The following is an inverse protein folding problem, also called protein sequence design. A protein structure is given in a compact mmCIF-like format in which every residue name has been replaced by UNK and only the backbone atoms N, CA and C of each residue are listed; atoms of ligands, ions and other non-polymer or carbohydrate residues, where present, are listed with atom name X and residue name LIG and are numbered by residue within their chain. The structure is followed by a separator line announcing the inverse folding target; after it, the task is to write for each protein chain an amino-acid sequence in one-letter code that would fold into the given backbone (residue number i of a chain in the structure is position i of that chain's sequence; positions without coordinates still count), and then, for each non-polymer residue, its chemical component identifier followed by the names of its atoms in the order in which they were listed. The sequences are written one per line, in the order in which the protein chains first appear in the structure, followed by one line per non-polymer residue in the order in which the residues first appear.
data_IF_749907029031
#
_entry.id   IF_749907029031
#
_cell.length_a   1.000
_cell.length_b   1.000
_cell.length_c   1.000
_cell.angle_alpha   90.00
_cell.angle_beta   90.00
_cell.angle_gamma   90.00
#
_symmetry.space_group_name_H-M   'P 1'
#
loop_
_entity.id
_entity.type
_entity.pdbx_description
1 polymer ?
#
# COMPACT_ATOMS: atom_id res chain seq x y z
N UNK A 1 21.68 -1.42 10.31
CA UNK A 1 21.55 -0.12 10.47
C UNK A 1 20.74 0.92 10.51
N UNK A 2 20.46 1.85 10.95
CA UNK A 2 19.23 2.98 11.45
C UNK A 2 18.69 3.55 10.45
N UNK A 3 17.03 3.60 10.57
CA UNK A 3 16.45 4.02 9.61
C UNK A 3 16.92 5.47 9.56
N UNK A 4 16.61 5.98 8.13
CA UNK A 4 17.48 7.44 7.66
C UNK A 4 16.78 7.74 6.76
N UNK A 5 16.82 9.32 6.13
CA UNK A 5 16.66 9.41 4.84
C UNK A 5 17.13 8.44 3.91
N UNK A 6 16.35 8.44 2.88
CA UNK A 6 16.84 7.34 1.25
C UNK A 6 16.44 5.85 2.19
N UNK A 7 16.39 5.50 3.45
CA UNK A 7 15.76 3.77 3.83
C UNK A 7 14.73 3.30 3.00
N UNK A 8 14.94 2.59 2.21
CA UNK A 8 13.87 2.23 1.35
C UNK A 8 13.10 0.52 1.69
N UNK A 9 12.40 0.14 0.77
CA UNK A 9 12.16 -1.40 0.35
C UNK A 9 10.82 -1.54 -0.47
N UNK A 10 11.01 -2.29 -1.35
CA UNK A 10 10.18 -3.08 -2.75
C UNK A 10 9.00 -4.20 -2.69
N UNK A 11 8.07 -4.23 -2.48
CA UNK A 11 7.40 -5.30 -2.37
C UNK A 11 6.61 -5.59 -3.77
N UNK A 12 6.28 -6.51 -4.14
CA UNK A 12 5.77 -7.25 -5.02
C UNK A 12 4.99 -8.07 -4.75
N UNK A 13 3.57 -7.42 -5.18
CA UNK A 13 2.60 -8.62 -4.68
C UNK A 13 1.63 -9.24 -5.82
N UNK A 14 0.94 -9.90 -6.42
CA UNK A 14 -0.01 -10.31 -7.44
C UNK A 14 -1.33 -10.39 -6.55
N UNK A 15 -2.13 -9.39 -7.09
CA UNK A 15 -3.83 -9.27 -6.16
C UNK A 15 -4.59 -10.36 -7.10
N UNK A 16 -5.29 -11.18 -5.70
CA UNK A 16 -5.86 -12.61 -6.27
C UNK A 16 -7.59 -11.81 -5.74
N UNK A 17 -8.06 -12.50 -6.06
CA UNK A 17 -9.52 -12.84 -6.28
C UNK A 17 -9.46 -13.04 -4.24
N UNK A 18 -9.01 -14.12 -3.70
CA UNK A 18 -8.92 -14.34 -2.75
C UNK A 18 -8.47 -13.44 -1.41
N UNK A 19 -7.41 -12.48 -2.39
CA UNK A 19 -7.44 -11.23 -1.21
C UNK A 19 -8.25 -10.18 -1.23
N UNK A 20 -9.43 -10.19 -2.52
CA UNK A 20 -10.06 -9.25 -2.15
C UNK A 20 -11.41 -9.72 -1.24
N UNK A 21 -11.89 -11.05 -1.38
CA UNK A 21 -13.01 -11.57 -0.70
C UNK A 21 -11.96 -11.23 0.88
N UNK A 22 -11.23 -12.09 1.21
CA UNK A 22 -10.79 -11.80 2.44
C UNK A 22 -10.41 -10.24 3.24
N UNK A 23 -9.72 -9.69 1.89
CA UNK A 23 -10.29 -8.17 2.71
C UNK A 23 -11.66 -7.37 2.99
N UNK A 24 -12.67 -7.99 1.87
CA UNK A 24 -14.15 -7.84 2.16
C UNK A 24 -14.85 -8.33 3.75
N UNK A 25 -14.66 -9.45 3.94
CA UNK A 25 -14.50 -10.38 5.33
C UNK A 25 -14.08 -9.39 6.32
N UNK A 26 -12.82 -8.98 6.56
CA UNK A 26 -12.28 -8.48 7.33
C UNK A 26 -12.58 -7.47 8.04
N UNK A 27 -13.03 -6.19 6.68
CA UNK A 27 -13.22 -4.95 6.76
C UNK A 27 -15.00 -4.97 6.71
N UNK A 28 -15.54 -5.50 6.19
CA UNK A 28 -17.03 -5.78 6.46
C UNK A 28 -17.63 -4.81 4.64
N UNK A 29 -16.68 -4.25 3.95
CA UNK A 29 -16.81 -3.62 2.73
C UNK A 29 -16.97 -4.59 1.78
N UNK A 30 -18.65 -4.94 1.50
CA UNK A 30 -18.81 -5.65 0.55
C UNK A 30 -19.59 -4.98 -0.77
N UNK A 31 -18.94 -3.92 -0.88
CA UNK A 31 -19.53 -2.97 -2.53
C UNK A 31 -19.35 -3.79 -3.65
N UNK A 32 -20.06 -3.53 -3.98
CA UNK A 32 -20.23 -4.19 -6.05
C UNK A 32 -19.32 -3.84 -6.21
N UNK A 33 -18.71 -3.03 -6.57
CA UNK A 33 -17.23 -2.78 -7.32
C UNK A 33 -16.32 -3.71 -6.67
N UNK A 34 -16.53 -4.85 -5.59
CA UNK A 34 -15.03 -5.24 -4.92
C UNK A 34 -15.96 -7.18 -5.18
N UNK A 35 -16.73 -7.21 -5.27
CA UNK A 35 -17.60 -8.23 -4.94
C UNK A 35 -18.79 -9.22 -5.81
N UNK A 36 -19.26 -8.00 -6.89
CA UNK A 36 -20.22 -8.11 -7.96
C UNK A 36 -19.56 -8.33 -9.69
N UNK A 37 -19.30 -9.76 -10.08
CA UNK A 37 -18.90 -9.79 -11.53
C UNK A 37 -19.98 -8.96 -12.65
N UNK A 38 -21.25 -9.44 -11.78
CA UNK A 38 -22.29 -9.04 -12.96
C UNK A 38 -22.53 -7.75 -12.96
N UNK A 39 -22.88 -6.98 -11.98
CA UNK A 39 -22.99 -5.71 -11.55
C UNK A 39 -21.47 -4.72 -12.25
N UNK A 40 -20.52 -5.37 -12.17
CA UNK A 40 -19.44 -4.58 -12.68
C UNK A 40 -19.36 -4.51 -13.97
N UNK A 41 -19.53 -5.92 -14.41
CA UNK A 41 -19.77 -6.25 -15.86
C UNK A 41 -20.63 -5.52 -16.96
N UNK A 42 -21.39 -4.16 -16.69
CA UNK A 42 -22.54 -3.58 -17.07
C UNK A 42 -21.45 -2.04 -16.92
N UNK A 43 -20.12 -2.38 -16.48
CA UNK A 43 -19.90 -0.42 -16.10
C UNK A 43 -18.82 -0.89 -17.02
N UNK A 44 -18.17 0.38 -17.08
CA UNK A 44 -17.24 0.66 -17.74
C UNK A 44 -15.50 -0.01 -17.56
N UNK A 45 -15.94 -0.76 -16.22
CA UNK A 45 -14.48 -0.87 -15.26
C UNK A 45 -14.52 -2.40 -16.06
N UNK A 46 -15.85 -3.13 -16.44
CA UNK A 46 -15.72 -4.14 -16.67
C UNK A 46 -15.48 -5.52 -16.07
N UNK A 47 -15.07 -5.17 -14.62
CA UNK A 47 -14.88 -6.56 -13.86
C UNK A 47 -14.57 -6.16 -12.46
N UNK A 48 -14.18 -6.74 -11.54
CA UNK A 48 -14.46 -6.05 -9.96
C UNK A 48 -13.02 -5.04 -9.53
N UNK A 49 -13.02 -4.40 -9.08
CA UNK A 49 -11.79 -4.07 -8.77
C UNK A 49 -11.76 -4.18 -7.38
N UNK A 50 -9.95 -4.39 -6.88
CA UNK A 50 -9.91 -4.30 -5.64
C UNK A 50 -9.92 -2.80 -4.89
N UNK A 51 -10.21 -2.85 -3.36
CA UNK A 51 -10.56 -2.13 -2.61
C UNK A 51 -8.71 -1.28 -2.38
N UNK A 52 -9.22 0.15 -2.72
CA UNK A 52 -7.73 1.10 -2.50
C UNK A 52 -7.30 0.38 -1.48
N UNK A 53 -7.94 0.56 -0.23
CA UNK A 53 -7.67 0.49 1.19
C UNK A 53 -6.65 -0.72 1.34
N UNK A 54 -6.88 -1.69 0.54
CA UNK A 54 -6.16 -3.03 0.67
C UNK A 54 -4.70 -3.03 -0.18
N UNK A 55 -4.84 -1.74 -0.86
CA UNK A 55 -3.12 -1.28 -1.37
C UNK A 55 -2.42 -0.88 0.02
N UNK A 56 -3.08 0.24 0.65
CA UNK A 56 -2.65 0.50 2.39
C UNK A 56 -2.07 -0.33 2.83
N UNK A 57 -2.65 -1.79 2.99
CA UNK A 57 -2.35 -2.99 3.20
C UNK A 57 -1.19 -3.22 2.67
N UNK A 58 -0.54 -3.45 1.46
CA UNK A 58 0.30 -2.99 0.71
C UNK A 58 1.78 -2.52 1.19
N UNK A 59 1.03 -0.93 1.04
CA UNK A 59 2.17 0.02 1.99
C UNK A 59 2.18 -0.59 3.37
N UNK A 60 1.73 -0.67 4.22
CA UNK A 60 1.72 -0.97 5.48
C UNK A 60 3.01 -2.38 5.41
N UNK A 61 2.66 -3.03 4.50
CA UNK A 61 3.62 -4.14 4.60
C UNK A 61 5.05 -3.41 4.48
N UNK A 62 4.93 -3.08 2.87
CA UNK A 62 6.49 -2.20 2.35
C UNK A 62 7.16 -1.72 3.55
N UNK A 63 6.50 -0.84 4.38
CA UNK A 63 6.85 -0.42 5.69
C UNK A 63 7.77 -1.04 6.56
N UNK A 64 6.38 -2.23 6.71
CA UNK A 64 7.48 -3.05 7.70
C UNK A 64 8.90 -3.67 7.06
N UNK A 65 8.72 -3.71 5.99
CA UNK A 65 10.06 -4.32 5.51
C UNK A 65 11.12 -3.82 5.65
N UNK A 66 11.42 -2.12 5.31
CA UNK A 66 11.84 -1.32 5.33
C UNK A 66 12.51 -1.41 6.89
N UNK A 67 11.63 -1.42 7.65
CA UNK A 67 11.79 -1.46 8.83
C UNK A 67 12.59 -2.73 9.72
N UNK A 68 12.39 -3.59 9.22
CA UNK A 68 12.98 -4.72 9.50
C UNK A 68 14.42 -5.00 8.87
N UNK A 69 14.66 -4.30 7.94
CA UNK A 69 15.61 -4.23 7.38
C UNK A 69 16.72 -3.04 7.94
N UNK A 70 16.03 -1.96 8.35
CA UNK A 70 16.60 -1.26 8.77
C UNK A 70 17.10 -1.25 10.88
N UNK A 71 16.60 -2.57 11.13
CA UNK A 71 15.93 -2.22 13.17
C UNK A 71 16.92 -2.70 14.06
N UNK A 72 18.45 -2.87 13.62
CA UNK A 72 19.22 -3.59 14.03
C UNK A 72 19.67 -2.41 15.21
N UNK A 73 19.95 -1.15 15.23
CA UNK A 73 20.11 -0.02 15.73
C UNK A 73 19.27 1.17 16.43
N UNK A 74 17.81 0.89 15.55
CA UNK A 74 17.21 1.53 16.10
C UNK A 74 16.54 1.87 17.46
N UNK A 75 16.73 2.56 18.76
CA UNK A 75 16.17 2.50 19.88
C UNK A 75 14.62 2.42 20.01
N UNK A 76 13.82 1.67 20.73
CA UNK A 76 12.64 1.21 20.61
C UNK A 76 12.05 0.80 19.62
N UNK A 77 10.83 0.80 19.39
CA UNK A 77 9.83 0.80 18.09
C UNK A 77 9.18 1.51 17.31
N UNK A 78 9.10 1.39 15.72
CA UNK A 78 8.53 2.40 14.83
C UNK A 78 7.34 1.89 15.02
N UNK A 79 6.44 3.05 15.10
CA UNK A 79 5.17 2.48 14.45
C UNK A 79 4.10 3.18 13.27
N UNK A 80 3.51 3.29 13.09
CA UNK A 80 2.60 4.11 12.11
C UNK A 80 1.73 5.16 13.03
N UNK A 81 1.77 6.20 12.29
CA UNK A 81 0.65 6.68 13.08
C UNK A 81 0.05 7.53 11.90
N UNK A 82 -0.07 7.36 10.87
CA UNK A 82 -1.27 7.70 9.66
C UNK A 82 -0.40 8.28 8.22
N UNK A 83 -1.29 8.14 7.41
CA UNK A 83 -0.85 8.76 5.99
C UNK A 83 -1.78 9.88 5.32
N UNK A 84 -0.78 11.00 4.89
CA UNK A 84 -1.45 11.61 4.34
C UNK A 84 -1.65 11.42 2.57
N UNK A 85 -2.40 12.53 2.05
CA UNK A 85 -2.40 12.49 0.54
C UNK A 85 -2.45 10.91 -0.32
N UNK A 86 -3.34 10.46 0.57
CA UNK A 86 -3.84 9.19 -0.17
C UNK A 86 -4.42 9.27 -1.38
N UNK A 87 -3.86 8.59 -2.77
CA UNK A 87 -5.12 8.91 -3.99
C UNK A 87 -4.80 6.93 -4.43
N UNK A 88 -5.94 6.81 -4.88
CA UNK A 88 -6.29 6.02 -5.34
C UNK A 88 -6.50 6.38 -6.95
N UNK A 89 -5.50 5.91 -7.88
CA UNK A 89 -5.52 6.96 -9.34
C UNK A 89 -6.00 6.55 -10.24
N UNK A 90 -5.65 5.13 -10.31
CA UNK A 90 -6.31 3.90 -11.31
C UNK A 90 -6.88 2.49 -10.54
N UNK A 91 -7.72 1.95 -11.30
CA UNK A 91 -8.23 0.63 -10.86
C UNK A 91 -6.88 -0.31 -10.98
N UNK A 92 -7.57 -1.71 -9.96
CA UNK A 92 -6.38 -2.83 -9.64
C UNK A 92 -7.42 -3.89 -9.63
N UNK A 93 -6.86 -4.68 -10.47
CA UNK A 93 -8.18 -5.63 -11.23
C UNK A 93 -7.29 -7.12 -10.73
N UNK A 94 -8.59 -8.34 -10.35
CA UNK A 94 -7.74 -9.57 -10.19
C UNK A 94 -6.39 -9.78 -11.35
N UNK A 95 -5.92 -10.55 -10.72
CA UNK A 95 -4.24 -10.96 -11.92
C UNK A 95 -3.15 -9.76 -11.97
N UNK A 96 -3.71 -8.58 -11.45
CA UNK A 96 -2.39 -7.35 -11.76
C UNK A 96 -1.37 -7.55 -10.39
N UNK A 97 -0.28 -7.31 -10.52
CA UNK A 97 1.10 -7.24 -10.10
C UNK A 97 1.13 -5.78 -9.91
N UNK A 98 1.12 -5.50 -8.23
CA UNK A 98 1.38 -4.85 -8.16
C UNK A 98 3.01 -3.90 -7.24
N UNK A 99 3.43 -3.21 -7.60
CA UNK A 99 4.97 -2.98 -7.18
C UNK A 99 4.77 -1.63 -5.93
N UNK A 100 5.38 -1.82 -4.82
CA UNK A 100 5.09 -0.83 -3.83
C UNK A 100 6.58 -0.73 -3.37
N UNK A 101 6.64 0.91 -3.74
CA UNK A 101 8.08 1.74 -4.05
C UNK A 101 7.78 2.21 -2.43
N UNK A 102 8.37 2.24 -1.48
CA UNK A 102 8.71 3.06 -0.01
C UNK A 102 9.95 3.60 0.53
N UNK A 103 9.59 4.79 0.09
CA UNK A 103 11.53 5.32 0.64
C UNK A 103 10.61 6.48 1.75
N UNK A 104 11.65 6.38 3.30
CA UNK A 104 11.75 7.91 4.08
C UNK A 104 12.19 8.39 2.99
N UNK A 105 11.86 9.48 3.03
CA UNK A 105 12.40 10.76 2.42
C UNK A 105 12.91 12.14 3.39
N UNK A 106 12.37 12.10 4.64
CA UNK A 106 12.61 12.72 6.48
C UNK A 106 12.36 12.49 6.99
N UNK A 107 13.29 12.27 7.72
CA UNK A 107 13.51 12.14 9.35
C UNK A 107 14.12 13.32 10.44
N UNK A 108 13.05 13.30 11.19
CA UNK A 108 13.42 14.63 12.48
C UNK A 108 14.49 13.64 13.79
N UNK A 109 16.07 13.97 13.55
CA UNK A 109 16.42 13.21 14.46
C UNK A 109 16.04 13.77 16.04
N UNK A 110 15.32 14.75 16.06
CA UNK A 110 14.50 15.59 17.82
C UNK A 110 13.64 14.97 18.17
N UNK A 111 12.68 14.53 17.05
CA UNK A 111 10.90 14.02 17.27
C UNK A 111 11.23 12.27 17.21
N UNK A 112 12.57 12.19 16.25
CA UNK A 112 12.43 10.36 15.66
C UNK A 112 10.93 10.47 14.40
N UNK A 113 10.21 11.82 14.58
CA UNK A 113 8.75 11.28 13.20
C UNK A 113 9.63 11.25 11.87
N UNK A 114 9.04 10.82 11.34
CA UNK A 114 9.79 10.54 9.53
C UNK A 114 8.28 10.70 8.50
N UNK A 115 8.36 10.73 7.58
CA UNK A 115 7.57 10.93 6.40
C UNK A 115 8.31 9.97 5.40
N UNK A 116 7.54 9.42 4.80
CA UNK A 116 8.02 8.39 3.36
C UNK A 116 7.20 8.60 2.16
N UNK A 117 7.73 8.50 1.35
CA UNK A 117 6.90 8.54 -0.17
C UNK A 117 6.54 6.90 -0.52
N UNK A 118 5.23 6.86 -0.54
CA UNK A 118 4.78 5.56 -1.37
C UNK A 118 3.62 5.73 -2.50
N UNK A 119 4.72 4.64 -3.30
CA UNK A 119 3.90 4.48 -4.84
C UNK A 119 3.63 3.28 -4.92
N UNK A 120 2.20 2.77 -5.47
CA UNK A 120 1.98 1.66 -6.22
C UNK A 120 1.99 1.85 -7.51
N UNK A 121 2.28 0.61 -8.05
CA UNK A 121 2.53 1.07 -9.89
C UNK A 121 1.96 -0.72 -10.09
N UNK A 122 0.99 -1.01 -11.04
CA UNK A 122 1.22 -1.85 -12.05
C UNK A 122 1.86 -3.15 -12.92
N UNK A 123 1.83 -4.13 -13.50
CA UNK A 123 2.73 -4.40 -14.49
C UNK A 123 3.02 -3.78 -15.02
N UNK A 124 2.58 -2.96 -16.10
CA UNK A 124 2.67 -2.17 -17.33
C UNK A 124 3.05 -0.95 -17.12
N UNK A 125 4.12 -0.55 -15.38
CA UNK A 125 4.08 0.44 -15.14
C UNK A 125 3.17 2.36 -14.67
N UNK A 126 1.81 1.73 -14.70
CA UNK A 126 1.21 2.60 -14.66
C UNK A 126 0.81 3.00 -12.98
N UNK A 127 0.97 4.12 -12.15
CA UNK A 127 0.83 4.47 -10.60
C UNK A 127 -0.49 4.20 -10.51
N UNK A 128 -1.27 3.21 -9.76
CA UNK A 128 -2.37 3.12 -9.48
C UNK A 128 -2.71 3.91 -7.78
N UNK A 129 -1.83 3.82 -7.30
CA UNK A 129 -1.74 4.96 -5.64
C UNK A 129 -0.53 5.13 -5.57
N UNK A 130 -0.69 6.34 -4.55
CA UNK A 130 0.20 7.32 -3.82
C UNK A 130 -0.57 7.62 -2.38
N UNK A 131 0.87 7.67 -1.81
CA UNK A 131 0.59 7.96 0.00
C UNK A 131 1.92 8.58 0.13
N UNK A 132 1.98 9.84 1.33
CA UNK A 132 2.46 9.83 2.61
C UNK A 132 2.44 9.52 3.45
N UNK A 133 3.76 8.26 4.20
CA UNK A 133 3.53 7.42 5.17
C UNK A 133 3.96 8.47 6.57
N UNK A 134 3.58 8.41 7.52
CA UNK A 134 4.41 8.73 9.24
C UNK A 134 4.56 8.20 9.69
N UNK A 135 5.65 7.83 10.36
CA UNK A 135 6.20 7.17 10.63
C UNK A 135 6.64 7.81 12.43
#
# INVERSE_FOLDING_TARGET
MSIRSGSAATLVHTVTRQDIEDFARVSEDHHPNHVDDEYMGRTSYGRVIAHGILLMGFMSAASSRMLLDAADDTPGTVVSYGYDRVRFVAPVFVGDEVTVDYEVVELDADTGKGRSNVTVKNQVGDTVAVATHLI
#
